data_IF_465007145848
#
_entry.id   IF_465007145848
#
_cell.length_a   1.000
_cell.length_b   1.000
_cell.length_c   1.000
_cell.angle_alpha   90.00
_cell.angle_beta   90.00
_cell.angle_gamma   90.00
#
_symmetry.space_group_name_H-M   'P 1'
#
loop_
_entity.id
_entity.type
_entity.pdbx_description
1 polymer ?
#
# COMPACT_ATOMS: atom_id res chain seq x y z
N UNK A 1 -32.37 -36.20 -53.54
CA UNK A 1 -33.02 -34.98 -53.93
C UNK A 1 -33.76 -34.32 -52.58
N UNK A 2 -33.22 -33.75 -51.82
CA UNK A 2 -33.72 -32.39 -51.09
C UNK A 2 -32.21 -31.99 -50.12
N UNK A 3 -31.49 -31.11 -51.21
CA UNK A 3 -30.64 -29.80 -50.76
C UNK A 3 -30.97 -28.81 -51.25
N UNK A 4 -31.01 -27.88 -50.00
CA UNK A 4 -31.18 -26.78 -50.55
C UNK A 4 -32.71 -25.78 -49.66
N UNK A 5 -32.54 -25.24 -48.60
CA UNK A 5 -32.60 -24.47 -47.69
C UNK A 5 -31.91 -23.92 -46.16
N UNK A 6 -30.95 -23.47 -46.47
CA UNK A 6 -30.41 -23.26 -45.37
C UNK A 6 -29.15 -22.26 -45.73
N UNK A 7 -29.47 -21.21 -46.17
CA UNK A 7 -28.80 -19.87 -46.70
C UNK A 7 -29.55 -18.52 -46.81
N UNK A 8 -30.14 -18.29 -45.80
CA UNK A 8 -30.36 -16.77 -45.77
C UNK A 8 -31.27 -16.33 -44.36
N UNK A 9 -30.10 -16.44 -43.65
CA UNK A 9 -30.54 -15.54 -42.60
C UNK A 9 -29.26 -15.40 -41.86
N UNK A 10 -28.33 -14.68 -42.27
CA UNK A 10 -27.16 -14.04 -41.07
C UNK A 10 -26.75 -13.20 -42.11
N UNK A 11 -27.60 -11.98 -42.02
CA UNK A 11 -27.20 -10.57 -42.38
C UNK A 11 -28.06 -9.52 -41.43
N UNK A 12 -28.25 -9.52 -40.37
CA UNK A 12 -28.28 -8.40 -39.46
C UNK A 12 -28.48 -8.54 -38.17
N UNK A 13 -26.94 -8.27 -37.82
CA UNK A 13 -26.26 -7.88 -36.71
C UNK A 13 -25.05 -7.69 -36.48
N UNK A 14 -24.76 -6.78 -37.03
CA UNK A 14 -23.40 -6.17 -37.28
C UNK A 14 -23.69 -4.98 -37.14
N UNK A 15 -24.16 -4.10 -36.59
CA UNK A 15 -24.33 -2.12 -36.69
C UNK A 15 -24.76 -2.16 -35.09
N UNK A 16 -23.79 -2.41 -34.00
CA UNK A 16 -24.11 -1.60 -32.54
C UNK A 16 -23.44 -1.86 -31.53
N UNK A 17 -21.86 -1.97 -32.06
CA UNK A 17 -20.92 -2.23 -30.58
C UNK A 17 -19.47 -0.89 -31.26
N UNK A 18 -19.71 0.03 -31.13
CA UNK A 18 -19.34 0.79 -31.14
C UNK A 18 -19.27 1.92 -30.56
N UNK A 19 -18.67 2.35 -28.84
CA UNK A 19 -18.82 3.25 -28.03
C UNK A 19 -19.07 2.84 -26.09
N UNK A 20 -18.43 1.74 -25.95
CA UNK A 20 -18.38 1.77 -24.26
C UNK A 20 -16.77 0.77 -24.78
N UNK A 21 -15.46 1.68 -23.94
CA UNK A 21 -14.60 1.06 -24.35
C UNK A 21 -13.10 1.91 -23.81
N UNK A 22 -13.53 2.29 -22.74
CA UNK A 22 -12.61 3.73 -22.09
C UNK A 22 -11.99 3.49 -20.82
N UNK A 23 -13.11 2.62 -19.78
CA UNK A 23 -13.21 3.35 -18.53
C UNK A 23 -13.44 1.92 -17.83
N UNK A 24 -12.92 1.23 -17.91
CA UNK A 24 -12.71 -0.70 -17.66
C UNK A 24 -11.69 -0.93 -17.22
N UNK A 25 -10.52 -0.73 -17.77
CA UNK A 25 -9.35 -0.66 -17.33
C UNK A 25 -8.47 0.33 -16.44
N UNK A 26 -8.91 1.12 -16.18
CA UNK A 26 -8.49 1.68 -14.90
C UNK A 26 -9.32 1.74 -13.85
N UNK A 27 -10.61 1.18 -13.70
CA UNK A 27 -11.24 0.51 -12.66
C UNK A 27 -11.18 -1.02 -12.22
N UNK A 28 -10.77 -1.46 -13.09
CA UNK A 28 -9.91 -3.02 -12.26
C UNK A 28 -8.45 -2.86 -12.06
N UNK A 29 -7.85 -2.05 -12.73
CA UNK A 29 -6.62 -1.53 -12.25
C UNK A 29 -7.08 -1.16 -10.21
N UNK A 30 -7.74 -0.44 -10.15
CA UNK A 30 -7.77 0.06 -8.91
C UNK A 30 -8.53 -0.63 -8.02
N UNK A 31 -9.51 -1.04 -8.69
CA UNK A 31 -10.05 -2.65 -7.61
C UNK A 31 -9.47 -3.19 -7.12
N UNK A 32 -8.29 -4.05 -7.98
CA UNK A 32 -7.23 -5.33 -8.05
C UNK A 32 -5.92 -4.83 -6.83
N UNK A 33 -5.85 -3.47 -7.43
CA UNK A 33 -4.68 -2.62 -6.37
C UNK A 33 -5.40 -2.69 -4.67
N UNK A 34 -6.75 -2.50 -4.42
CA UNK A 34 -7.38 -1.93 -3.21
C UNK A 34 -7.65 -3.57 -2.42
N UNK A 35 -7.51 -4.74 -3.58
CA UNK A 35 -7.69 -5.84 -2.98
C UNK A 35 -6.94 -6.57 -2.63
N UNK A 36 -5.63 -6.25 -3.32
CA UNK A 36 -4.36 -6.86 -2.64
C UNK A 36 -3.86 -6.19 -1.64
N UNK A 37 -3.99 -4.70 -1.42
CA UNK A 37 -3.42 -3.96 0.00
C UNK A 37 -4.77 -4.53 1.45
N UNK A 38 -5.72 -4.53 0.97
CA UNK A 38 -6.28 -5.42 1.97
C UNK A 38 -6.09 -6.76 2.59
N UNK A 39 -5.32 -7.57 1.34
CA UNK A 39 -5.15 -9.03 2.15
C UNK A 39 -3.58 -8.94 2.65
N UNK A 40 -2.90 -8.04 2.13
CA UNK A 40 -1.80 -7.68 2.42
C UNK A 40 -1.97 -7.18 4.50
N UNK A 41 -2.73 -6.34 4.54
CA UNK A 41 -3.02 -5.89 5.74
C UNK A 41 -3.56 -7.00 6.74
N UNK A 42 -4.79 -7.71 6.16
CA UNK A 42 -4.98 -9.02 7.21
C UNK A 42 -4.03 -9.94 6.70
N UNK A 43 -2.85 -10.34 6.25
CA UNK A 43 -1.63 -11.02 6.47
C UNK A 43 -0.41 -10.72 7.57
N UNK A 44 -0.75 -9.27 7.84
CA UNK A 44 0.78 -9.30 8.56
C UNK A 44 1.79 -8.74 8.08
N UNK A 45 1.66 -8.84 6.48
CA UNK A 45 3.17 -8.64 5.91
C UNK A 45 2.80 -7.22 5.46
N UNK A 46 4.13 -6.73 5.35
CA UNK A 46 4.27 -5.17 4.63
C UNK A 46 4.12 -5.59 3.34
N UNK A 47 3.19 -3.78 2.90
CA UNK A 47 2.90 -3.60 1.16
C UNK A 47 4.13 -3.21 0.81
N UNK A 48 4.40 -4.24 -0.17
CA UNK A 48 6.11 -3.97 -0.50
C UNK A 48 5.62 -2.46 -1.92
N UNK A 49 5.73 -1.27 -2.29
CA UNK A 49 5.53 -0.56 -3.08
C UNK A 49 6.43 -0.77 -4.53
N UNK A 50 5.99 -1.01 -5.79
CA UNK A 50 6.43 -0.86 -7.20
C UNK A 50 6.28 0.64 -7.67
N UNK A 51 7.40 0.49 -8.92
CA UNK A 51 7.53 1.33 -9.77
C UNK A 51 6.13 1.92 -10.28
N UNK A 52 5.84 3.28 -10.31
CA UNK A 52 4.27 3.91 -10.75
C UNK A 52 3.63 3.77 -9.63
N UNK A 53 3.37 3.21 -8.59
CA UNK A 53 3.18 3.56 -6.85
C UNK A 53 2.53 4.60 -6.64
N UNK A 54 2.16 4.90 -5.77
CA UNK A 54 1.61 6.34 -5.20
C UNK A 54 1.67 6.51 -3.63
N UNK A 55 2.52 7.02 -2.72
CA UNK A 55 2.14 7.24 -1.42
C UNK A 55 1.60 8.32 -0.98
N UNK A 56 1.02 8.39 -0.92
CA UNK A 56 0.19 10.06 -0.19
C UNK A 56 -0.36 9.68 1.08
N UNK A 57 -0.61 10.57 1.72
CA UNK A 57 -0.92 10.45 3.37
C UNK A 57 -2.24 11.48 3.40
N UNK A 58 -3.38 11.39 3.46
CA UNK A 58 -4.40 11.85 3.12
C UNK A 58 -4.83 11.97 4.74
N UNK A 59 -5.85 13.40 5.07
CA UNK A 59 -6.48 13.38 6.50
C UNK A 59 -8.40 13.39 6.20
N UNK A 60 -8.26 12.79 6.66
CA UNK A 60 -8.08 11.56 7.72
C UNK A 60 -7.74 10.21 7.50
N UNK A 61 -6.79 10.07 7.51
CA UNK A 61 -6.15 8.22 7.83
C UNK A 61 -7.03 7.33 8.26
N UNK A 62 -7.15 6.05 7.54
CA UNK A 62 -8.21 5.22 8.51
C UNK A 62 -7.36 4.41 9.31
N UNK A 63 -6.12 4.32 9.84
CA UNK A 63 -5.38 3.92 10.18
C UNK A 63 -3.83 4.35 10.26
N UNK A 64 -3.06 4.52 11.10
CA UNK A 64 -1.34 4.56 11.38
C UNK A 64 -0.82 3.60 10.31
N UNK A 65 0.24 4.64 10.21
CA UNK A 65 1.60 4.02 8.80
C UNK A 65 2.63 3.78 9.33
N UNK A 66 3.06 3.13 8.66
CA UNK A 66 4.88 2.87 9.14
C UNK A 66 5.48 2.27 7.77
N UNK A 67 6.27 3.30 7.32
CA UNK A 67 6.89 3.13 5.98
C UNK A 67 8.55 2.98 6.37
N UNK A 68 9.22 2.16 5.57
CA UNK A 68 10.60 1.41 5.80
C UNK A 68 11.08 1.67 3.91
N UNK A 69 11.59 3.07 4.50
CA UNK A 69 12.78 3.11 3.14
C UNK A 69 14.02 2.68 3.02
N UNK A 70 14.07 1.32 1.67
CA UNK A 70 15.36 0.63 1.91
C UNK A 70 16.02 0.55 0.36
N UNK A 71 17.05 -0.10 0.43
CA UNK A 71 17.75 -0.98 -1.09
C UNK A 71 17.88 -2.44 -0.55
N UNK A 72 17.92 -2.96 -2.00
CA UNK A 72 18.83 -4.13 -2.20
C UNK A 72 20.32 -4.58 -1.48
N UNK A 73 20.91 -3.24 -1.48
CA UNK A 73 22.33 -2.94 -1.44
C UNK A 73 22.68 -2.44 -0.33
N UNK A 74 21.76 -2.26 0.53
CA UNK A 74 21.81 -1.85 2.20
C UNK A 74 22.19 -3.16 2.76
N UNK A 75 23.68 -2.79 3.73
CA UNK A 75 23.49 -3.57 4.54
C UNK A 75 22.58 -3.58 6.23
N UNK A 76 22.51 -2.12 6.55
CA UNK A 76 21.57 -1.81 8.08
C UNK A 76 20.34 -2.50 7.52
N UNK A 77 19.87 -1.80 6.50
CA UNK A 77 18.24 -2.51 5.96
C UNK A 77 18.32 -3.71 5.74
N UNK A 78 18.90 -4.47 5.67
CA UNK A 78 18.59 -5.88 5.24
C UNK A 78 18.83 -6.62 6.54
N UNK A 79 19.52 -5.98 7.71
CA UNK A 79 19.04 -6.76 9.38
C UNK A 79 18.04 -5.81 9.74
N UNK A 80 17.45 -4.52 9.22
CA UNK A 80 16.45 -4.10 9.84
C UNK A 80 15.38 -4.94 9.29
N UNK A 81 14.99 -5.63 8.07
CA UNK A 81 13.68 -6.11 7.38
C UNK A 81 13.42 -7.53 8.47
N UNK A 82 13.75 -8.16 9.14
CA UNK A 82 13.22 -9.31 9.91
C UNK A 82 12.53 -8.99 11.21
N UNK A 83 12.91 -7.38 11.75
CA UNK A 83 12.59 -6.45 12.74
C UNK A 83 11.34 -6.01 12.20
N UNK A 84 11.16 -5.53 11.35
CA UNK A 84 10.15 -5.04 10.18
C UNK A 84 9.08 -5.73 10.10
N UNK A 85 8.69 -6.75 9.57
CA UNK A 85 7.96 -7.95 9.03
C UNK A 85 7.75 -8.30 10.55
N UNK A 86 8.35 -8.86 11.73
CA UNK A 86 8.15 -9.40 12.91
C UNK A 86 6.75 -8.14 13.63
N UNK A 87 7.10 -6.92 13.36
CA UNK A 87 6.74 -5.77 14.38
C UNK A 87 5.15 -5.66 13.18
N UNK A 88 5.31 -5.75 12.22
CA UNK A 88 3.75 -6.01 11.12
C UNK A 88 3.39 -7.00 11.77
N UNK A 89 3.93 -8.21 11.36
CA UNK A 89 2.85 -9.37 12.35
C UNK A 89 2.18 -9.20 13.20
N UNK A 90 2.83 -8.79 14.39
CA UNK A 90 2.07 -8.28 15.76
C UNK A 90 1.20 -7.05 15.91
N UNK A 91 1.49 -6.30 14.77
CA UNK A 91 0.32 -5.36 14.36
C UNK A 91 -0.53 -5.24 13.45
N UNK A 92 -0.74 -6.20 13.19
CA UNK A 92 -1.44 -6.72 11.89
C UNK A 92 -2.89 -6.38 11.83
N UNK A 93 -3.97 -5.51 11.24
CA UNK A 93 -4.96 -5.09 11.37
C UNK A 93 -5.16 -3.97 12.04
N UNK A 94 -4.17 -2.99 12.81
CA UNK A 94 -4.29 -1.89 13.35
C UNK A 94 -3.12 -1.20 12.80
N UNK A 95 -1.75 -1.11 12.44
CA UNK A 95 -1.04 -0.54 11.40
C UNK A 95 -0.86 -1.01 10.19
N UNK A 96 -0.59 -0.08 9.34
CA UNK A 96 -0.31 -0.44 8.07
C UNK A 96 1.24 -0.36 8.12
N UNK A 97 1.90 -1.22 7.85
CA UNK A 97 3.33 -1.37 6.97
C UNK A 97 3.57 -1.58 5.55
N UNK A 98 4.65 -0.65 5.09
CA UNK A 98 4.89 -0.52 3.79
C UNK A 98 6.19 -0.41 3.80
N UNK A 99 6.95 -1.02 2.69
CA UNK A 99 8.12 -1.26 2.01
C UNK A 99 8.52 -0.63 0.84
N UNK A 100 9.35 0.30 0.80
CA UNK A 100 9.51 1.16 -0.51
C UNK A 100 11.49 0.92 -0.45
N UNK A 101 11.30 0.11 -1.31
CA UNK A 101 12.35 0.27 -2.25
C UNK A 101 13.01 1.73 -3.30
N UNK A 102 14.01 2.08 -2.66
CA UNK A 102 14.20 3.45 -3.14
C UNK A 102 14.69 3.60 -4.78
N UNK A 103 15.44 2.84 -5.06
CA UNK A 103 15.82 2.07 -6.31
C UNK A 103 14.70 1.85 -7.92
N UNK A 104 13.74 1.28 -6.99
CA UNK A 104 12.17 1.21 -8.00
C UNK A 104 11.46 2.26 -7.77
N UNK A 105 11.40 3.20 -7.02
CA UNK A 105 10.41 3.99 -6.31
C UNK A 105 11.26 5.15 -5.98
N UNK A 106 11.68 5.77 -7.05
CA UNK A 106 12.53 6.54 -6.65
C UNK A 106 12.07 8.18 -6.85
N UNK A 107 10.55 8.49 -7.39
CA UNK A 107 10.08 9.57 -7.18
C UNK A 107 9.43 9.79 -5.45
N UNK A 108 9.29 8.73 -5.01
CA UNK A 108 8.58 8.51 -3.68
C UNK A 108 9.54 8.16 -2.89
N UNK A 109 10.69 7.84 -2.69
CA UNK A 109 11.90 8.76 -2.10
C UNK A 109 12.77 10.04 -2.20
N UNK A 110 11.96 10.42 -3.14
CA UNK A 110 12.20 12.41 -3.05
C UNK A 110 11.40 12.86 -2.57
N UNK A 111 9.99 12.66 -2.64
CA UNK A 111 9.02 13.35 -2.77
C UNK A 111 9.16 13.45 -0.86
N UNK A 112 9.39 12.44 -0.20
CA UNK A 112 9.61 12.33 1.29
C UNK A 112 10.93 12.70 1.70
N UNK A 113 11.78 13.40 1.23
CA UNK A 113 13.50 13.84 1.03
C UNK A 113 14.01 12.43 1.86
N UNK A 114 14.30 11.21 0.92
CA UNK A 114 14.85 10.48 1.79
C UNK A 114 15.98 10.30 1.00
N UNK A 115 17.26 10.73 1.97
CA UNK A 115 18.72 11.24 2.32
C UNK A 115 19.64 10.04 2.15
N UNK A 116 18.69 9.04 3.30
CA UNK A 116 19.68 7.98 3.08
C UNK A 116 19.21 6.90 4.27
N UNK A 117 19.18 5.62 3.70
CA UNK A 117 18.19 4.18 4.47
C UNK A 117 19.31 3.64 4.92
N UNK A 118 19.00 3.14 6.09
CA UNK A 118 17.10 3.02 6.23
C UNK A 118 16.69 4.19 6.97
N UNK A 119 15.55 4.71 6.18
CA UNK A 119 14.59 5.54 6.59
C UNK A 119 13.36 5.20 7.09
N UNK A 120 12.92 5.11 8.38
CA UNK A 120 11.54 5.02 8.55
C UNK A 120 10.48 6.17 8.77
N UNK A 121 9.41 6.67 8.14
CA UNK A 121 8.09 7.50 8.95
C UNK A 121 7.69 6.89 9.64
N UNK A 122 7.11 7.77 10.45
CA UNK A 122 6.05 6.74 11.66
C UNK A 122 4.88 7.90 11.30
N UNK A 123 3.60 7.83 11.04
CA UNK A 123 2.30 8.25 10.28
C UNK A 123 1.37 7.75 11.34
N UNK A 124 0.82 8.86 11.89
CA UNK A 124 -0.39 8.42 12.30
C UNK A 124 -1.60 9.23 11.54
N UNK A 125 -2.84 9.04 11.92
CA UNK A 125 -4.11 9.00 11.69
C UNK A 125 -4.22 10.73 10.95
N UNK A 126 -3.46 11.78 11.27
CA UNK A 126 -3.23 13.30 11.62
C UNK A 126 -1.61 13.39 10.72
N UNK A 127 -1.01 12.50 9.85
CA UNK A 127 0.26 13.06 8.99
C UNK A 127 1.27 12.86 10.26
N UNK A 128 2.35 12.27 9.43
CA UNK A 128 3.60 12.49 9.52
C UNK A 128 4.17 13.14 11.25
N UNK A 129 4.32 11.93 12.10
CA UNK A 129 4.83 12.28 13.58
C UNK A 129 6.16 12.24 14.03
N UNK A 130 6.86 11.46 13.22
CA UNK A 130 8.40 10.92 13.68
C UNK A 130 9.00 10.45 12.44
N UNK A 131 10.52 10.71 12.16
CA UNK A 131 11.24 10.23 11.40
C UNK A 131 12.47 9.55 12.13
N UNK A 132 12.94 8.29 11.57
CA UNK A 132 13.92 7.99 12.34
C UNK A 132 15.28 7.68 10.66
N UNK A 133 15.78 8.15 10.79
CA UNK A 133 17.23 7.31 9.87
C UNK A 133 18.37 6.81 10.74
N UNK A 134 18.50 5.89 10.14
CA UNK A 134 19.35 4.44 10.48
C UNK A 134 18.62 3.30 10.77
N UNK A 135 19.15 2.26 11.07
CA UNK A 135 18.52 1.01 11.77
C UNK A 135 17.87 1.64 13.23
N UNK A 136 16.82 0.80 13.65
CA UNK A 136 15.88 1.08 14.68
C UNK A 136 16.03 -0.63 14.95
N UNK A 137 16.54 -0.94 16.64
CA UNK A 137 16.38 -1.55 17.48
C UNK A 137 14.41 -2.35 17.51
N UNK A 138 14.55 -3.76 17.37
CA UNK A 138 12.57 -3.78 17.80
C UNK A 138 12.08 -3.47 18.57
N UNK A 139 12.67 -2.84 20.22
CA UNK A 139 11.95 -2.19 21.02
C UNK A 139 11.90 -0.32 20.62
N UNK A 140 12.81 -0.02 19.75
CA UNK A 140 12.38 1.49 19.39
C UNK A 140 11.37 1.65 18.37
N UNK A 141 11.35 0.55 17.34
CA UNK A 141 10.27 0.61 16.55
C UNK A 141 8.70 0.47 17.01
N UNK A 142 8.33 -0.71 17.83
CA UNK A 142 7.80 -1.06 18.85
C UNK A 142 6.98 0.43 19.44
N UNK A 143 8.16 1.39 20.41
CA UNK A 143 7.74 2.22 21.08
C UNK A 143 7.68 3.33 20.14
N UNK A 144 7.86 3.44 18.77
CA UNK A 144 7.36 4.31 17.71
C UNK A 144 5.96 4.19 16.99
N UNK A 145 5.49 2.51 16.82
CA UNK A 145 4.31 2.36 16.58
C UNK A 145 3.30 2.68 17.36
N UNK A 146 3.17 2.23 18.67
CA UNK A 146 2.54 2.83 20.41
C UNK A 146 1.89 4.47 19.59
N UNK A 147 3.63 4.96 19.94
CA UNK A 147 3.43 6.18 19.43
C UNK A 147 2.47 6.85 18.44
N UNK A 148 2.40 6.08 17.90
CA UNK A 148 1.48 6.40 16.36
C UNK A 148 -0.21 6.25 16.39
N UNK A 149 -0.13 5.17 17.19
CA UNK A 149 -1.89 4.46 17.90
C UNK A 149 -2.63 5.77 18.55
N UNK A 150 -3.89 5.47 18.12
CA UNK A 150 -5.08 6.37 18.99
C UNK A 150 -5.11 5.45 19.90
N UNK A 151 -4.74 6.90 21.37
CA UNK A 151 -4.96 7.00 22.44
C UNK A 151 -6.10 6.07 22.93
N UNK A 152 -6.10 4.93 22.96
CA UNK A 152 -7.02 4.03 24.05
C UNK A 152 -7.43 4.90 25.28
N UNK A 153 -7.59 6.56 25.45
CA UNK A 153 -8.46 7.19 26.47
C UNK A 153 -10.00 6.71 26.39
N UNK A 154 -10.19 6.48 27.62
CA UNK A 154 -11.71 5.84 27.61
C UNK A 154 -12.36 7.77 27.49
N UNK A 155 -13.17 7.72 26.44
CA UNK A 155 -14.07 8.76 26.59
C UNK A 155 -14.92 9.08 27.76
N UNK A 156 -14.60 9.58 28.84
CA UNK A 156 -15.18 10.31 29.72
C UNK A 156 -16.60 11.29 29.21
N UNK A 157 -17.46 10.20 28.84
CA UNK A 157 -18.77 11.24 28.24
C UNK A 157 -18.98 12.44 29.49
N UNK A 158 -18.85 13.67 29.34
CA UNK A 158 -19.58 14.56 30.33
C UNK A 158 -20.69 14.18 30.65
N UNK A 159 -20.59 14.22 31.90
CA UNK A 159 -22.08 14.44 32.80
C UNK A 159 -22.70 15.71 32.53
#
# INVERSE_FOLDING_TARGET
>A
MKKLTYILMTAAVVAGMSLLSCNSASKQAKEAAETEEKIAEASGKPIVLGPGDILEFGEPMPAPVVVDFWAEWCPPCKKFAPIFHKVAEKYKGQVRFISVDVDKCPDIAKQYGVESIPTILLVNTKGIINRNIGFMTEDELISGVEAIMPSTEPTIAPR
#
